data_IF_863397128895
#
_entry.id   IF_863397128895
#
_cell.length_a   1.000
_cell.length_b   1.000
_cell.length_c   1.000
_cell.angle_alpha   90.00
_cell.angle_beta   90.00
_cell.angle_gamma   90.00
#
_symmetry.space_group_name_H-M   'P 1'
#
loop_
_entity.id
_entity.type
_entity.pdbx_description
1 polymer ?
#
# COMPACT_ATOMS: atom_id res chain seq x y z
N UNK A 1 13.52 20.98 6.42
CA UNK A 1 13.26 20.39 5.30
C UNK A 1 12.50 19.19 5.23
N UNK A 2 11.26 19.21 4.97
CA UNK A 2 10.22 18.16 5.14
C UNK A 2 10.69 16.55 4.10
N UNK A 3 10.85 15.57 5.09
CA UNK A 3 11.34 14.42 4.63
C UNK A 3 10.81 14.27 2.89
N UNK A 4 11.45 14.11 1.69
CA UNK A 4 10.55 13.88 0.18
C UNK A 4 9.78 13.13 0.55
N UNK A 5 9.89 11.58 1.14
CA UNK A 5 8.55 10.38 1.43
C UNK A 5 7.15 11.45 1.87
N UNK A 6 7.54 12.68 2.66
CA UNK A 6 6.22 12.84 3.28
C UNK A 6 5.57 14.02 2.35
N UNK A 7 6.69 14.77 1.39
CA UNK A 7 5.89 15.78 0.33
C UNK A 7 4.93 14.12 -0.54
N UNK A 8 5.78 13.24 -1.06
CA UNK A 8 4.77 12.66 -1.86
C UNK A 8 4.02 11.36 -1.41
N UNK A 9 3.78 11.20 -0.55
CA UNK A 9 2.48 11.05 -0.04
C UNK A 9 1.30 11.51 0.65
N UNK A 10 1.36 13.01 0.51
CA UNK A 10 0.53 13.86 0.83
C UNK A 10 0.13 14.42 -0.75
N UNK A 11 0.82 14.35 -1.49
CA UNK A 11 0.47 15.00 -3.15
C UNK A 11 -0.12 13.67 -3.76
N UNK A 12 0.16 12.48 -2.97
CA UNK A 12 -0.53 11.14 -3.93
C UNK A 12 -1.85 11.26 -3.02
N UNK A 13 -2.15 11.97 -1.81
CA UNK A 13 -3.08 11.48 -0.85
C UNK A 13 -3.73 12.85 -1.82
N UNK A 14 -3.15 14.03 -2.10
CA UNK A 14 -4.39 14.74 -2.58
C UNK A 14 -5.07 14.57 -3.58
N UNK A 15 -3.93 14.08 -4.90
CA UNK A 15 -4.82 13.73 -5.95
C UNK A 15 -5.40 12.61 -6.06
N UNK A 16 -5.98 11.92 -5.14
CA UNK A 16 -6.57 11.26 -4.61
C UNK A 16 -7.88 11.98 -4.15
N UNK A 17 -7.80 12.43 -3.17
CA UNK A 17 -8.62 13.44 -2.64
C UNK A 17 -9.48 14.43 -3.44
N UNK A 18 -8.97 14.71 -4.81
CA UNK A 18 -9.68 15.47 -5.31
C UNK A 18 -10.11 14.65 -6.79
N UNK A 19 -9.62 13.86 -7.25
CA UNK A 19 -9.96 12.88 -8.41
C UNK A 19 -11.82 11.97 -7.32
N UNK A 20 -11.33 11.32 -6.59
CA UNK A 20 -12.09 10.27 -5.93
C UNK A 20 -12.78 10.87 -5.00
N UNK A 21 -12.78 11.53 -4.45
CA UNK A 21 -13.24 12.50 -3.46
C UNK A 21 -13.00 12.55 -2.20
N UNK A 22 -13.16 13.46 -1.64
CA UNK A 22 -12.66 13.84 0.08
C UNK A 22 -13.50 12.72 1.10
N UNK A 23 -14.70 12.74 0.64
CA UNK A 23 -15.58 12.05 1.31
C UNK A 23 -14.68 10.42 1.36
N UNK A 24 -15.05 9.85 0.50
CA UNK A 24 -14.82 8.36 0.79
C UNK A 24 -13.55 7.76 1.02
N UNK A 25 -12.65 9.22 0.56
CA UNK A 25 -10.85 9.07 0.86
C UNK A 25 -11.04 9.30 2.76
N UNK A 26 -11.38 9.78 3.73
CA UNK A 26 -11.81 10.06 4.95
C UNK A 26 -12.77 9.60 5.54
N UNK A 27 -13.29 8.48 5.12
CA UNK A 27 -14.06 7.18 5.47
C UNK A 27 -13.12 5.76 5.74
N UNK A 28 -12.06 6.15 5.00
CA UNK A 28 -11.55 5.11 4.52
C UNK A 28 -9.98 5.22 5.67
N UNK A 29 -9.72 6.65 5.34
CA UNK A 29 -8.83 7.05 6.82
C UNK A 29 -9.28 6.70 8.25
N UNK A 30 -10.45 6.83 8.22
CA UNK A 30 -11.17 7.21 9.65
C UNK A 30 -11.34 5.40 10.16
N UNK A 31 -11.56 4.27 9.23
CA UNK A 31 -11.78 3.25 9.31
C UNK A 31 -10.14 2.55 9.75
N UNK A 32 -9.26 2.87 8.73
CA UNK A 32 -7.65 2.33 8.89
C UNK A 32 -7.28 3.14 10.81
N UNK A 33 -7.79 4.64 11.35
CA UNK A 33 -7.64 5.00 12.23
C UNK A 33 -7.97 3.86 13.56
N UNK A 34 -9.39 4.06 13.09
CA UNK A 34 -10.03 3.03 13.85
C UNK A 34 -9.29 1.49 14.19
N UNK A 35 -9.22 0.94 13.08
CA UNK A 35 -8.37 -0.56 13.16
C UNK A 35 -7.48 -0.50 13.92
N UNK A 36 -6.04 1.05 13.30
CA UNK A 36 -5.23 0.99 14.35
C UNK A 36 -5.25 1.19 16.32
N UNK A 37 -6.23 1.80 16.40
CA UNK A 37 -6.57 1.86 17.22
C UNK A 37 -6.74 0.81 18.15
N UNK A 38 -7.91 -0.12 17.78
CA UNK A 38 -8.50 -1.42 18.23
C UNK A 38 -7.06 -2.62 18.23
N UNK A 39 -6.00 -2.46 17.11
CA UNK A 39 -5.19 -3.60 17.42
C UNK A 39 -3.91 -3.19 17.99
N UNK A 40 -4.00 -2.09 18.30
CA UNK A 40 -2.56 -1.47 18.68
C UNK A 40 -2.70 -2.42 20.67
N UNK A 41 -2.07 -3.87 20.64
CA UNK A 41 -1.56 -4.38 21.41
C UNK A 41 -0.71 -4.73 21.89
N UNK A 42 -0.32 -5.14 22.95
CA UNK A 42 1.04 -5.71 24.20
C UNK A 42 1.40 -6.54 23.17
N UNK A 43 2.63 -6.85 22.47
CA UNK A 43 2.94 -8.40 22.41
C UNK A 43 2.69 -9.51 22.31
N UNK A 44 1.90 -9.76 23.04
CA UNK A 44 1.47 -11.20 24.68
C UNK A 44 0.48 -11.71 24.24
N UNK A 45 -0.50 -11.41 23.59
CA UNK A 45 -1.70 -11.57 22.93
C UNK A 45 -2.03 -12.68 21.13
N UNK A 46 -1.03 -12.52 20.73
CA UNK A 46 -0.85 -13.02 19.23
C UNK A 46 -0.05 -14.18 18.74
N UNK A 47 -0.50 -15.35 18.54
CA UNK A 47 0.20 -16.21 18.19
C UNK A 47 0.87 -16.43 17.02
N UNK A 48 1.43 -15.21 16.66
CA UNK A 48 1.97 -15.34 15.01
C UNK A 48 3.29 -15.18 15.19
N UNK A 49 3.84 -17.02 15.09
CA UNK A 49 5.27 -17.28 14.66
C UNK A 49 5.59 -17.41 13.37
N UNK A 50 6.90 -16.16 13.17
CA UNK A 50 7.46 -16.11 12.14
C UNK A 50 8.61 -17.12 11.82
N UNK A 51 8.32 -17.58 10.81
CA UNK A 51 9.53 -18.89 10.39
C UNK A 51 10.97 -18.32 10.17
N UNK A 52 11.77 -17.52 11.02
CA UNK A 52 13.17 -17.16 11.32
C UNK A 52 13.87 -17.84 10.56
N UNK A 53 13.72 -19.15 10.79
CA UNK A 53 15.22 -20.08 10.74
C UNK A 53 15.15 -20.61 8.73
N UNK A 54 14.15 -19.78 7.95
CA UNK A 54 14.14 -19.63 6.19
C UNK A 54 15.37 -19.15 6.01
N UNK A 55 15.76 -17.74 6.68
CA UNK A 55 16.94 -16.49 6.52
C UNK A 55 18.02 -17.49 6.21
N UNK A 56 19.05 -16.98 5.91
CA UNK A 56 20.84 -17.22 5.84
C UNK A 56 21.00 -16.09 7.06
N UNK A 57 22.14 -16.86 7.95
CA UNK A 57 22.60 -16.41 8.94
C UNK A 57 23.23 -15.38 9.14
N UNK A 58 22.80 -14.19 9.31
CA UNK A 58 23.03 -12.60 9.61
C UNK A 58 24.19 -12.43 10.37
N UNK A 59 25.68 -11.54 9.76
CA UNK A 59 26.23 -11.58 10.66
C UNK A 59 26.03 -10.41 11.64
N UNK A 60 25.49 -10.80 13.17
CA UNK A 60 24.93 -9.99 13.70
C UNK A 60 25.15 -10.40 15.12
N UNK A 61 25.31 -10.20 16.52
CA UNK A 61 24.83 -10.67 17.66
C UNK A 61 23.83 -11.39 17.98
N UNK A 62 23.90 -12.79 18.64
CA UNK A 62 22.29 -13.23 18.77
C UNK A 62 21.55 -12.14 19.54
N UNK A 63 21.71 -11.62 20.31
CA UNK A 63 20.79 -10.60 21.59
C UNK A 63 20.24 -9.45 20.32
N UNK A 64 20.85 -9.09 19.16
CA UNK A 64 20.55 -8.17 18.25
C UNK A 64 19.64 -8.60 17.55
N UNK A 65 19.87 -10.33 16.96
CA UNK A 65 19.34 -10.77 16.78
C UNK A 65 17.82 -11.29 16.85
N UNK A 66 17.76 -11.97 17.96
CA UNK A 66 16.45 -11.81 19.08
C UNK A 66 15.49 -10.82 18.53
N UNK A 67 16.06 -9.40 19.16
CA UNK A 67 15.51 -8.23 19.07
C UNK A 67 14.67 -7.83 18.09
N UNK A 68 15.16 -7.93 17.02
CA UNK A 68 14.90 -7.96 15.46
C UNK A 68 14.12 -8.97 15.20
N UNK A 69 14.01 -10.11 15.65
CA UNK A 69 12.51 -11.64 15.04
C UNK A 69 11.60 -10.85 16.26
N UNK A 70 11.87 -10.60 17.93
CA UNK A 70 10.28 -10.06 18.51
C UNK A 70 9.98 -8.53 17.75
N UNK A 71 10.58 -7.82 17.80
CA UNK A 71 9.91 -6.48 16.89
C UNK A 71 9.38 -7.09 15.68
N UNK A 72 9.76 -7.92 15.01
CA UNK A 72 9.30 -8.44 13.64
C UNK A 72 7.87 -9.30 13.96
N UNK A 73 7.77 -9.96 14.88
CA UNK A 73 6.65 -10.67 15.11
C UNK A 73 5.78 -9.50 15.68
N UNK A 74 6.09 -8.80 16.32
CA UNK A 74 4.92 -8.07 17.15
C UNK A 74 4.76 -6.78 15.82
N UNK A 75 5.38 -6.62 14.97
CA UNK A 75 5.09 -6.11 13.59
C UNK A 75 3.68 -6.70 12.86
N UNK A 76 4.40 -8.09 12.75
CA UNK A 76 3.15 -9.28 11.92
C UNK A 76 1.62 -9.00 12.61
N UNK A 77 1.96 -9.46 14.47
CA UNK A 77 0.90 -9.52 14.78
C UNK A 77 -0.20 -8.24 14.36
N UNK A 78 0.30 -6.99 15.04
CA UNK A 78 -0.64 -5.46 14.43
C UNK A 78 -1.02 -5.51 13.34
N UNK A 79 0.25 -5.64 11.99
CA UNK A 79 -0.45 -5.78 10.85
C UNK A 79 -1.63 -6.71 10.21
N UNK A 80 -1.19 -8.02 10.76
CA UNK A 80 -2.51 -8.65 10.71
C UNK A 80 -3.43 -8.22 11.06
N UNK A 81 -3.53 -8.37 12.38
CA UNK A 81 -5.14 -7.44 13.18
C UNK A 81 -5.63 -6.89 12.49
N UNK A 82 -4.37 -5.12 12.11
CA UNK A 82 -5.48 -4.22 11.11
C UNK A 82 -5.81 -4.24 9.99
N UNK A 83 -4.67 -5.42 9.24
CA UNK A 83 -5.60 -6.07 7.73
C UNK A 83 -6.76 -6.57 7.72
N UNK A 84 -7.13 -7.26 8.69
CA UNK A 84 -8.12 -8.26 9.20
C UNK A 84 -9.36 -7.35 9.60
N UNK A 85 -9.44 -6.46 10.48
CA UNK A 85 -10.11 -5.27 10.68
C UNK A 85 -10.59 -4.29 9.76
N UNK A 86 -9.77 -4.37 8.79
CA UNK A 86 -10.25 -3.54 7.51
C UNK A 86 -10.85 -4.76 6.31
N UNK A 87 -10.70 -5.32 6.55
CA UNK A 87 -11.09 -6.97 5.76
C UNK A 87 -10.25 -6.70 4.06
N UNK A 88 -9.29 -6.50 4.61
CA UNK A 88 -8.39 -5.94 3.05
C UNK A 88 -7.51 -7.67 2.71
N UNK A 89 -7.28 -8.36 3.77
CA UNK A 89 -6.56 -9.70 3.33
C UNK A 89 -7.88 -10.91 3.57
N UNK A 90 -7.84 -11.60 3.05
CA UNK A 90 -8.37 -13.11 3.28
C UNK A 90 -7.53 -13.92 4.33
N UNK A 91 -8.17 -15.29 5.00
CA UNK A 91 -7.47 -15.70 5.80
C UNK A 91 -6.70 -16.65 5.49
N UNK A 92 -6.43 -16.80 3.99
CA UNK A 92 -5.21 -17.28 3.78
C UNK A 92 -4.11 -16.47 3.62
N UNK A 93 -4.32 -14.97 3.67
CA UNK A 93 -3.29 -13.98 3.32
C UNK A 93 -3.27 -13.46 2.13
N UNK A 94 -4.13 -13.66 1.36
CA UNK A 94 -4.04 -13.14 0.13
C UNK A 94 -4.76 -11.58 -0.16
N UNK A 95 -4.83 -10.78 -0.96
CA UNK A 95 -5.92 -9.87 -0.88
C UNK A 95 -6.84 -9.82 -1.39
N UNK A 96 -7.63 -9.07 0.15
CA UNK A 96 -9.20 -9.01 -0.48
C UNK A 96 -9.78 -8.22 -1.59
N UNK A 97 -9.99 -8.87 -2.97
CA UNK A 97 -9.66 -8.41 -4.08
C UNK A 97 -11.56 -7.86 -4.27
N UNK A 98 -12.85 -8.25 -3.63
CA UNK A 98 -13.87 -8.36 -4.34
C UNK A 98 -14.30 -7.08 -3.06
N UNK A 99 -13.87 -6.57 -1.82
CA UNK A 99 -13.42 -5.17 -0.87
C UNK A 99 -13.26 -4.33 -1.71
N UNK A 100 -12.49 -4.16 -2.65
CA UNK A 100 -11.45 -3.69 -3.32
C UNK A 100 -12.62 -3.42 -4.46
N UNK A 101 -12.92 -4.16 -4.83
CA UNK A 101 -14.14 -3.81 -6.17
C UNK A 101 -15.45 -3.48 -5.75
N UNK A 102 -15.67 -3.87 -4.51
CA UNK A 102 -17.22 -3.03 -3.88
C UNK A 102 -16.98 -1.64 -3.75
N UNK A 103 -15.09 -1.22 -2.95
CA UNK A 103 -15.31 -0.16 -2.48
C UNK A 103 -14.99 0.91 -4.08
N UNK A 104 -14.56 0.36 -4.95
CA UNK A 104 -14.89 1.17 -6.77
C UNK A 104 -16.02 0.63 -7.16
N UNK A 105 -16.81 0.28 -7.29
CA UNK A 105 -18.40 0.00 -7.79
C UNK A 105 -19.09 1.05 -6.74
N UNK A 106 -18.85 1.27 -5.12
CA UNK A 106 -19.53 2.33 -4.44
C UNK A 106 -18.91 3.89 -4.58
N UNK A 107 -18.38 4.00 -5.66
CA UNK A 107 -17.67 5.17 -5.49
C UNK A 107 -18.33 6.32 -6.48
N UNK A 108 -18.73 7.55 -6.34
CA UNK A 108 -19.90 8.26 -6.92
C UNK A 108 -19.03 9.32 -7.77
N UNK A 109 -18.34 8.24 -8.96
CA UNK A 109 -17.27 9.05 -9.79
C UNK A 109 -17.69 9.11 -10.93
N UNK A 110 -16.99 9.36 -12.10
CA UNK A 110 -17.22 9.46 -13.47
C UNK A 110 -17.29 7.86 -14.14
N UNK A 111 -17.99 7.26 -15.03
CA UNK A 111 -18.01 6.22 -15.59
C UNK A 111 -16.66 6.12 -16.28
N UNK A 112 -15.90 6.63 -16.46
CA UNK A 112 -14.85 6.80 -17.50
C UNK A 112 -13.36 6.38 -16.29
N UNK A 113 -13.61 7.28 -15.21
CA UNK A 113 -12.66 7.40 -13.92
C UNK A 113 -13.00 5.52 -13.60
N UNK A 114 -14.27 5.42 -12.99
CA UNK A 114 -14.32 4.01 -12.72
C UNK A 114 -13.70 2.85 -13.32
N UNK A 115 -14.18 2.83 -14.67
CA UNK A 115 -13.44 2.31 -15.49
C UNK A 115 -11.92 2.00 -15.68
N UNK A 116 -11.34 3.31 -15.36
CA UNK A 116 -9.72 3.17 -14.57
C UNK A 116 -9.36 2.65 -14.15
N UNK A 117 -10.00 2.93 -12.92
CA UNK A 117 -9.96 2.27 -11.60
C UNK A 117 -10.41 1.04 -11.60
N UNK A 118 -10.92 0.24 -12.06
CA UNK A 118 -11.32 -1.18 -12.26
C UNK A 118 -10.42 -1.90 -13.32
N UNK A 119 -10.12 -1.44 -14.30
CA UNK A 119 -8.64 -1.87 -14.93
C UNK A 119 -7.38 -1.99 -14.37
N UNK A 120 -7.02 -0.75 -13.40
CA UNK A 120 -6.34 -0.71 -12.22
C UNK A 120 -6.24 -2.27 -11.37
N UNK A 121 -7.10 -2.24 -11.08
CA UNK A 121 -8.07 -3.05 -9.67
C UNK A 121 -7.24 -4.64 -10.72
N UNK A 122 -7.89 -5.13 -11.85
CA UNK A 122 -7.57 -5.88 -12.52
C UNK A 122 -5.81 -6.41 -12.89
N UNK A 123 -5.43 -5.24 -13.48
CA UNK A 123 -3.67 -5.63 -13.65
C UNK A 123 -3.74 -5.72 -12.92
N UNK A 124 -3.68 -4.94 -11.10
CA UNK A 124 -2.83 -5.52 -9.62
C UNK A 124 -2.93 -6.52 -9.43
N UNK A 125 -4.36 -7.43 -9.47
CA UNK A 125 -4.88 -8.17 -9.23
C UNK A 125 -3.88 -9.20 -9.53
N UNK A 126 -3.93 -9.54 -10.76
CA UNK A 126 -2.63 -10.13 -11.75
C UNK A 126 -1.49 -10.35 -11.31
N UNK A 127 -1.15 -9.02 -11.60
CA UNK A 127 0.12 -8.62 -10.72
C UNK A 127 0.62 -9.21 -9.44
N UNK A 128 -0.46 -9.12 -8.57
CA UNK A 128 0.22 -9.64 -7.21
C UNK A 128 -0.23 -11.45 -6.79
N UNK A 129 -1.09 -11.79 -7.53
CA UNK A 129 -1.55 -13.02 -7.58
C UNK A 129 0.23 -14.23 -8.74
N UNK A 130 0.85 -13.30 -9.53
CA UNK A 130 1.70 -14.05 -10.00
C UNK A 130 3.13 -13.69 -8.95
N UNK A 131 3.17 -13.08 -7.80
CA UNK A 131 4.13 -12.48 -7.49
C UNK A 131 4.90 -13.63 -6.06
N UNK A 132 5.77 -14.20 -6.82
CA UNK A 132 6.68 -15.18 -6.01
C UNK A 132 7.05 -15.43 -4.96
N UNK A 133 6.01 -14.68 -3.62
CA UNK A 133 6.55 -14.31 -2.70
C UNK A 133 6.68 -15.83 -1.43
N UNK A 134 6.55 -17.11 -1.90
CA UNK A 134 6.59 -18.19 -1.38
C UNK A 134 8.17 -18.72 -1.55
N UNK A 135 8.77 -18.05 -2.30
CA UNK A 135 10.47 -18.63 -3.07
C UNK A 135 11.20 -17.36 -2.33
N UNK A 136 10.79 -16.40 -1.57
CA UNK A 136 11.43 -15.65 -0.95
C UNK A 136 11.97 -15.67 0.52
N UNK A 137 13.08 -15.95 0.79
CA UNK A 137 13.72 -15.93 2.30
C UNK A 137 13.61 -14.91 2.89
N UNK A 138 12.18 -14.59 3.25
CA UNK A 138 11.73 -13.24 4.17
C UNK A 138 10.44 -13.65 4.87
N UNK A 139 10.44 -14.04 6.12
CA UNK A 139 9.03 -14.18 6.56
C UNK A 139 8.33 -12.88 6.28
N UNK A 140 8.62 -11.98 6.69
CA UNK A 140 7.43 -10.83 6.69
C UNK A 140 7.03 -10.78 5.13
N UNK A 141 7.92 -11.32 4.21
CA UNK A 141 7.49 -10.65 2.85
C UNK A 141 7.07 -11.76 1.97
N UNK A 142 7.22 -13.52 2.45
CA UNK A 142 5.83 -14.84 2.50
C UNK A 142 4.80 -14.01 3.07
N UNK A 143 4.37 -13.55 4.61
CA UNK A 143 3.19 -13.42 4.85
C UNK A 143 2.22 -12.09 4.39
N UNK A 144 3.43 -10.85 3.81
CA UNK A 144 2.70 -9.62 3.35
C UNK A 144 2.68 -9.66 2.01
N UNK A 145 3.88 -9.87 1.16
CA UNK A 145 4.35 -9.54 -0.02
C UNK A 145 3.21 -9.40 -0.69
N UNK A 146 1.74 -10.35 -0.98
CA UNK A 146 0.87 -10.38 -2.31
C UNK A 146 0.07 -9.04 -2.07
N UNK A 147 -0.05 -8.71 -0.60
CA UNK A 147 -0.84 -7.94 -0.16
C UNK A 147 -0.40 -6.22 -0.19
N UNK A 148 1.03 -5.96 -0.49
CA UNK A 148 1.89 -5.49 -0.28
C UNK A 148 1.87 -5.26 -1.97
N UNK A 149 2.37 -6.36 -2.96
CA UNK A 149 2.19 -5.70 -4.40
C UNK A 149 0.68 -5.25 -4.92
N UNK A 150 -0.26 -5.67 -4.14
CA UNK A 150 -1.20 -5.55 -4.59
C UNK A 150 -1.24 -4.08 -4.56
N UNK A 151 -1.23 -3.37 -3.43
CA UNK A 151 -1.48 -2.31 -2.73
C UNK A 151 -0.60 -1.39 -3.53
N UNK A 152 0.76 -1.63 -3.82
CA UNK A 152 1.33 -0.45 -4.39
C UNK A 152 1.62 0.00 -6.14
N UNK A 153 0.70 -1.67 -6.64
CA UNK A 153 0.29 -1.19 -7.90
C UNK A 153 -0.96 -0.64 -8.00
N UNK A 154 -1.48 -0.90 -7.46
CA UNK A 154 -3.40 -0.45 -6.98
C UNK A 154 -3.07 1.33 -6.65
N UNK A 155 -2.12 1.99 -5.82
CA UNK A 155 -2.13 2.88 -5.48
C UNK A 155 -1.37 3.85 -6.84
N UNK A 156 -0.54 3.53 -7.25
CA UNK A 156 -0.17 3.65 -8.34
C UNK A 156 -0.80 3.80 -9.50
N UNK A 157 -1.28 3.05 -9.95
CA UNK A 157 -2.23 3.36 -10.90
C UNK A 157 -3.55 3.96 -10.65
N UNK A 158 -4.06 3.95 -9.65
CA UNK A 158 -4.84 5.12 -8.94
C UNK A 158 -4.60 6.13 -9.40
N UNK A 159 -3.65 6.51 -8.98
CA UNK A 159 -3.12 8.21 -8.59
C UNK A 159 -3.03 8.28 -10.52
N UNK A 160 -2.29 7.20 -11.27
CA UNK A 160 -1.92 7.56 -12.92
C UNK A 160 -3.01 8.26 -13.06
N UNK A 161 -4.19 7.35 -13.04
CA UNK A 161 -5.66 7.31 -13.49
C UNK A 161 -6.51 9.05 -13.24
N UNK A 162 -6.25 8.94 -12.00
CA UNK A 162 -6.81 10.53 -10.96
C UNK A 162 -5.94 11.64 -11.91
N UNK A 163 -4.74 11.65 -12.01
CA UNK A 163 -3.98 12.55 -13.03
C UNK A 163 -4.40 12.85 -14.28
N UNK A 164 -4.48 11.72 -14.84
CA UNK A 164 -5.20 11.61 -16.94
C UNK A 164 -6.77 12.01 -16.68
N UNK A 165 -7.34 11.63 -15.68
CA UNK A 165 -8.47 12.42 -15.53
C UNK A 165 -8.47 13.77 -15.40
N UNK A 166 -7.75 14.08 -14.75
CA UNK A 166 -7.21 15.57 -13.86
C UNK A 166 -7.01 16.35 -15.60
N UNK A 167 -6.30 16.09 -16.39
CA UNK A 167 -6.23 16.19 -17.88
C UNK A 167 -6.74 16.42 -18.71
N UNK A 168 -8.21 15.80 -18.81
CA UNK A 168 -8.94 15.35 -19.62
C UNK A 168 -9.90 16.62 -19.74
N UNK A 169 -10.01 16.50 -18.30
CA UNK A 169 -11.37 18.10 -17.29
C UNK A 169 -10.19 19.24 -18.18
N UNK A 170 -9.17 19.86 -18.13
CA UNK A 170 -8.34 20.60 -18.33
C UNK A 170 -8.74 21.09 -20.16
N UNK A 171 -8.14 19.80 -20.31
CA UNK A 171 -8.36 19.37 -22.39
C UNK A 171 -9.67 19.93 -22.90
N UNK A 172 -10.30 19.57 -22.01
CA UNK A 172 -11.99 20.66 -22.22
C UNK A 172 -12.26 22.06 -21.46
N UNK A 173 -11.39 22.54 -21.28
CA UNK A 173 -11.73 24.02 -20.52
C UNK A 173 -11.07 24.86 -21.85
N UNK A 174 -11.60 26.14 -22.30
CA UNK A 174 -10.80 26.92 -22.53
C UNK A 174 -9.12 27.64 -22.69
N UNK A 175 -8.92 27.23 -21.96
CA UNK A 175 -7.21 27.46 -21.64
C UNK A 175 -6.15 26.45 -21.24
N UNK A 176 -5.75 26.14 -22.57
CA UNK A 176 -4.51 25.63 -23.05
C UNK A 176 -3.21 25.42 -22.51
N UNK A 177 -2.70 24.88 -20.96
CA UNK A 177 -1.38 24.58 -20.58
C UNK A 177 -0.85 24.12 -21.06
N UNK A 178 0.76 24.32 -20.98
CA UNK A 178 1.63 23.97 -21.66
C UNK A 178 2.04 22.68 -21.31
N UNK A 179 2.38 21.37 -22.03
CA UNK A 179 2.58 20.07 -21.87
C UNK A 179 4.06 19.73 -21.40
N UNK A 180 5.10 20.77 -22.01
CA UNK A 180 6.44 20.37 -21.77
C UNK A 180 6.89 20.61 -20.24
N UNK A 181 5.94 21.47 -19.38
CA UNK A 181 6.13 20.84 -17.81
C UNK A 181 5.66 19.57 -17.27
N UNK A 182 4.70 19.03 -17.99
CA UNK A 182 4.29 17.68 -17.16
C UNK A 182 5.43 16.72 -17.37
N UNK A 183 6.16 16.34 -18.25
CA UNK A 183 6.96 15.69 -18.75
C UNK A 183 7.97 15.45 -17.51
N UNK A 184 8.44 16.30 -16.71
CA UNK A 184 9.53 16.42 -15.62
C UNK A 184 9.05 15.79 -14.33
N UNK A 185 7.65 15.95 -14.07
CA UNK A 185 7.25 15.19 -12.79
C UNK A 185 6.54 13.33 -13.45
N UNK A 186 6.69 13.48 -14.70
CA UNK A 186 7.16 11.77 -14.52
C UNK A 186 8.13 11.42 -14.94
N UNK A 187 9.48 11.97 -13.92
CA UNK A 187 10.29 11.08 -13.36
C UNK A 187 10.15 10.00 -13.18
N UNK A 188 10.21 8.42 -13.43
CA UNK A 188 9.88 7.34 -13.51
C UNK A 188 10.84 6.51 -12.49
N UNK A 189 11.33 7.37 -11.59
CA UNK A 189 12.52 7.01 -10.82
C UNK A 189 12.39 7.45 -9.13
N UNK A 190 11.73 6.30 -8.18
CA UNK A 190 11.85 5.87 -6.71
C UNK A 190 11.24 5.05 -6.28
N UNK A 191 12.15 3.63 -6.65
CA UNK A 191 11.22 2.33 -6.39
C UNK A 191 11.30 2.35 -4.94
N UNK A 192 11.10 3.35 -3.51
CA UNK A 192 11.66 2.74 -2.30
C UNK A 192 10.13 3.45 -1.56
N UNK A 193 9.12 3.11 -1.63
CA UNK A 193 8.30 3.35 -0.01
C UNK A 193 8.35 2.30 0.37
N UNK A 194 9.54 2.11 0.97
CA UNK A 194 9.57 0.93 1.93
C UNK A 194 10.12 1.26 3.46
N UNK A 195 11.07 2.68 3.41
CA UNK A 195 11.93 3.20 4.17
C UNK A 195 11.62 3.55 5.32
N UNK A 196 10.04 3.25 6.00
CA UNK A 196 9.26 3.00 7.22
C UNK A 196 8.76 1.67 7.48
N UNK A 197 8.58 1.00 6.52
CA UNK A 197 8.28 -0.71 7.57
C UNK A 197 9.56 -1.44 7.42
N UNK A 198 10.81 -1.38 6.23
CA UNK A 198 12.29 -1.67 6.10
C UNK A 198 12.52 -0.92 6.84
N UNK A 199 12.53 0.14 7.40
CA UNK A 199 13.48 1.21 8.91
C UNK A 199 13.15 -0.09 10.18
N UNK A 200 12.34 -1.04 10.34
CA UNK A 200 12.39 -1.91 11.27
C UNK A 200 13.10 -3.21 11.23
N UNK A 201 13.53 -3.15 9.66
CA UNK A 201 14.26 -4.15 9.02
C UNK A 201 15.15 -3.76 8.73
N UNK A 202 16.28 -2.45 9.00
CA UNK A 202 17.47 -2.01 8.42
C UNK A 202 18.58 -2.45 9.33
N UNK A 203 19.30 -3.19 8.84
CA UNK A 203 19.94 -3.31 9.01
C UNK A 203 21.42 -2.86 8.75
N UNK A 204 21.07 -1.36 9.26
CA UNK A 204 22.08 -0.18 8.98
C UNK A 204 22.04 0.71 10.19
#
# INVERSE_FOLDING_TARGET
>A
MAPMGAMKKYSEMKIMETCIGKAPMMEMKAKMVAAVTKCYVSPQDNEIQLDFSIMPPMPMPADEMQKKQDMATTFAANATCILNEMNMVLPDGTPNYAECESWINGLTITEELKGSLMEAHNLCKSFSDCAPVDTIKCPLTRRFGRIMAYKKCFNVKACESCMMEDKRMMMSGPDKINMGAMKMMMGLEDLMMYGNVMKVLDME
#
